data_IF_051206359017
#
_entry.id   IF_051206359017
#
_cell.length_a   1.000
_cell.length_b   1.000
_cell.length_c   1.000
_cell.angle_alpha   90.00
_cell.angle_beta   90.00
_cell.angle_gamma   90.00
#
_symmetry.space_group_name_H-M   'P 1'
#
loop_
_entity.id
_entity.type
_entity.pdbx_description
1 polymer ?
#
# COMPACT_ATOMS: atom_id res chain seq x y z
N UNK A 1 -0.45 -24.92 19.71
CA UNK A 1 -1.01 -25.33 18.78
C UNK A 1 -2.53 -24.90 18.62
N UNK A 2 -2.80 -23.94 17.83
CA UNK A 2 -3.67 -23.49 17.77
C UNK A 2 -5.29 -24.13 17.11
N UNK A 3 -5.81 -24.49 17.83
CA UNK A 3 -7.37 -25.73 16.92
C UNK A 3 -7.15 -25.09 15.58
N UNK A 4 -7.40 -25.83 15.02
CA UNK A 4 -8.01 -26.19 13.27
C UNK A 4 -9.22 -25.37 12.90
N UNK A 5 -9.70 -25.39 13.78
CA UNK A 5 -11.41 -24.79 13.73
C UNK A 5 -11.12 -22.81 13.85
N UNK A 6 -10.09 -22.50 14.87
CA UNK A 6 -9.49 -21.08 15.08
C UNK A 6 -9.08 -20.96 13.89
N UNK A 7 -7.82 -21.47 13.54
CA UNK A 7 -6.90 -21.43 12.39
C UNK A 7 -7.99 -20.56 11.20
N UNK A 8 -8.88 -21.72 10.88
CA UNK A 8 -9.94 -21.61 9.61
C UNK A 8 -10.82 -20.43 9.21
N UNK A 9 -11.42 -20.16 11.04
CA UNK A 9 -11.76 -19.15 11.09
C UNK A 9 -11.00 -17.44 10.86
N UNK A 10 -10.23 -17.14 11.15
CA UNK A 10 -9.26 -16.03 11.65
C UNK A 10 -8.91 -16.17 9.81
N UNK A 11 -8.37 -17.22 9.33
CA UNK A 11 -8.43 -16.94 7.73
C UNK A 11 -9.27 -16.13 7.25
N UNK A 12 -10.49 -16.80 7.09
CA UNK A 12 -11.56 -16.27 6.94
C UNK A 12 -11.94 -15.13 7.16
N UNK A 13 -12.04 -14.55 8.33
CA UNK A 13 -12.31 -13.01 8.90
C UNK A 13 -10.77 -12.14 8.40
N UNK A 14 -9.68 -12.95 8.48
CA UNK A 14 -8.45 -11.65 8.36
C UNK A 14 -8.88 -11.73 6.76
N UNK A 15 -9.10 -13.10 5.72
CA UNK A 15 -9.05 -12.41 4.42
C UNK A 15 -10.19 -11.46 3.74
N UNK A 16 -11.42 -11.73 4.29
CA UNK A 16 -12.19 -10.43 4.34
C UNK A 16 -11.88 -9.10 4.75
N UNK A 17 -11.47 -9.10 6.08
CA UNK A 17 -11.11 -7.51 6.34
C UNK A 17 -9.96 -7.22 5.60
N UNK A 18 -8.89 -7.99 5.16
CA UNK A 18 -8.42 -7.64 4.64
C UNK A 18 -8.74 -7.20 2.94
N UNK A 19 -9.52 -8.13 2.71
CA UNK A 19 -9.82 -7.63 1.45
C UNK A 19 -10.66 -6.66 1.01
N UNK A 20 -11.85 -6.44 2.21
CA UNK A 20 -12.72 -5.09 2.49
C UNK A 20 -11.66 -3.65 2.06
N UNK A 21 -10.70 -4.18 3.23
CA UNK A 21 -10.11 -2.87 3.13
C UNK A 21 -9.09 -2.69 1.94
N UNK A 22 -8.90 -3.64 1.37
CA UNK A 22 -7.64 -3.33 -0.07
C UNK A 22 -8.72 -2.95 -1.23
N UNK A 23 -10.48 -3.24 -1.30
CA UNK A 23 -10.98 -3.08 -2.27
C UNK A 23 -10.97 -1.75 -2.20
N UNK A 24 -11.84 -0.95 -1.05
CA UNK A 24 -11.99 0.14 -0.77
C UNK A 24 -10.53 1.10 -0.97
N UNK A 25 -9.55 0.79 -0.36
CA UNK A 25 -8.43 1.55 -0.59
C UNK A 25 -7.85 1.95 -2.05
N UNK A 26 -7.95 0.51 -2.83
CA UNK A 26 -7.59 0.51 -4.41
C UNK A 26 -8.34 1.71 -5.18
N UNK A 27 -9.94 1.50 -4.75
CA UNK A 27 -10.77 1.86 -5.65
C UNK A 27 -11.04 3.65 -4.92
N UNK A 28 -10.50 4.02 -4.00
CA UNK A 28 -10.31 5.69 -3.58
C UNK A 28 -8.82 5.77 -4.48
N UNK A 29 -7.81 5.26 -4.27
CA UNK A 29 -6.68 5.68 -5.34
C UNK A 29 -6.96 5.50 -6.67
N UNK A 30 -7.63 5.12 -7.13
CA UNK A 30 -7.92 4.78 -8.62
C UNK A 30 -8.72 5.81 -8.84
N UNK A 31 -9.67 6.13 -8.06
CA UNK A 31 -10.44 7.81 -8.67
C UNK A 31 -9.45 8.72 -7.99
N UNK A 32 -8.62 8.68 -6.95
CA UNK A 32 -8.12 9.72 -6.91
C UNK A 32 -7.02 10.34 -7.19
N UNK A 33 -6.53 9.36 -7.95
CA UNK A 33 -5.36 9.40 -9.56
C UNK A 33 -5.90 10.41 -10.38
N UNK A 34 -7.11 10.09 -10.71
CA UNK A 34 -7.72 10.72 -11.98
C UNK A 34 -7.29 12.62 -12.21
N UNK A 35 -7.43 13.04 -10.74
CA UNK A 35 -8.24 14.76 -10.69
C UNK A 35 -6.80 14.48 -9.47
N UNK A 36 -5.69 14.09 -9.42
CA UNK A 36 -4.41 15.05 -8.89
C UNK A 36 -2.78 14.21 -9.59
N UNK A 37 -2.16 14.29 -9.04
CA UNK A 37 -0.50 13.92 -9.90
C UNK A 37 -0.44 12.63 -9.42
N UNK A 38 0.22 11.85 -10.27
CA UNK A 38 1.02 10.53 -9.63
C UNK A 38 1.69 10.72 -8.54
N UNK A 39 2.79 11.80 -8.98
CA UNK A 39 4.02 11.76 -7.40
C UNK A 39 3.18 12.33 -6.20
N UNK A 40 2.07 13.30 -6.44
CA UNK A 40 1.01 14.13 -5.28
C UNK A 40 0.54 12.25 -4.48
N UNK A 41 0.08 11.86 -5.43
CA UNK A 41 -0.72 10.25 -4.77
C UNK A 41 -0.18 9.63 -4.47
N UNK A 42 1.23 9.30 -4.88
CA UNK A 42 2.09 8.88 -4.16
C UNK A 42 2.79 8.61 -2.53
N UNK A 43 2.96 10.01 -2.55
CA UNK A 43 3.19 11.02 -1.45
C UNK A 43 1.86 10.64 -0.86
N UNK A 44 0.82 11.44 -0.61
CA UNK A 44 -0.35 10.91 -0.18
C UNK A 44 -0.57 9.60 0.32
N UNK A 45 -0.53 8.82 -0.28
CA UNK A 45 -0.74 7.25 0.36
C UNK A 45 0.56 6.49 1.22
N UNK A 46 1.57 7.32 0.83
CA UNK A 46 2.68 6.75 1.33
C UNK A 46 2.72 7.48 3.18
N UNK A 47 1.60 8.56 3.31
CA UNK A 47 1.44 9.02 4.56
C UNK A 47 0.97 7.64 5.50
N UNK A 48 0.53 6.62 5.31
CA UNK A 48 0.32 5.82 6.04
C UNK A 48 1.44 5.44 7.24
N UNK A 49 2.72 5.85 6.86
CA UNK A 49 4.25 5.52 7.63
C UNK A 49 3.70 6.51 9.22
N UNK A 50 3.01 7.68 8.60
CA UNK A 50 2.45 8.09 9.93
C UNK A 50 1.33 8.37 10.36
N UNK A 51 0.42 7.64 10.12
CA UNK A 51 -0.60 6.88 10.12
C UNK A 51 -0.72 5.75 11.06
N UNK A 52 0.22 4.86 10.58
CA UNK A 52 0.11 3.46 11.27
C UNK A 52 0.89 3.45 12.78
N UNK A 53 1.48 4.59 13.17
CA UNK A 53 2.05 4.55 14.74
C UNK A 53 1.25 5.07 15.32
N UNK A 54 0.87 6.25 14.58
CA UNK A 54 -0.66 6.69 15.38
C UNK A 54 -1.72 5.97 15.81
N UNK A 55 -1.96 4.82 14.77
CA UNK A 55 -3.66 4.24 15.19
C UNK A 55 -2.90 3.19 15.84
N UNK A 56 -1.91 2.38 15.99
CA UNK A 56 -0.88 1.83 16.78
C UNK A 56 -1.47 2.15 18.05
N UNK A 57 -1.14 3.15 18.43
CA UNK A 57 -1.02 4.01 19.65
C UNK A 57 -2.64 3.71 20.42
N UNK A 58 -3.76 3.81 19.47
CA UNK A 58 -4.60 3.60 20.45
C UNK A 58 -5.19 1.74 20.35
N UNK A 59 -4.22 1.18 19.30
CA UNK A 59 -3.96 -0.40 20.10
C UNK A 59 -3.47 -0.95 21.15
N UNK A 60 -2.75 0.52 22.01
CA UNK A 60 -1.80 0.03 22.93
C UNK A 60 -0.06 -0.35 22.51
N UNK A 61 0.22 -0.31 20.92
CA UNK A 61 1.66 -0.72 20.85
C UNK A 61 2.22 0.80 20.49
N UNK A 62 3.62 0.67 22.02
CA UNK A 62 3.98 2.09 21.82
C UNK A 62 5.63 2.23 20.98
N UNK A 63 5.19 2.92 19.89
CA UNK A 63 6.51 3.11 19.07
C UNK A 63 7.60 4.04 20.13
N UNK A 64 8.87 3.56 19.77
CA UNK A 64 10.03 4.21 20.37
C UNK A 64 10.24 5.76 19.37
N UNK A 65 10.85 6.57 20.37
CA UNK A 65 11.18 7.97 19.49
C UNK A 65 12.33 7.35 18.57
N UNK A 66 12.92 6.40 18.16
CA UNK A 66 13.97 5.99 17.40
C UNK A 66 12.63 6.03 15.87
N UNK A 67 11.39 5.17 16.31
CA UNK A 67 10.92 4.97 14.85
C UNK A 67 9.99 6.63 14.58
N UNK A 68 9.82 7.22 15.48
CA UNK A 68 9.60 8.41 15.01
C UNK A 68 10.32 9.39 14.54
N UNK A 69 11.35 9.38 14.86
CA UNK A 69 12.90 9.77 13.65
C UNK A 69 12.70 9.73 12.51
N UNK A 70 12.78 7.99 12.32
CA UNK A 70 12.69 7.33 11.02
C UNK A 70 11.13 7.94 10.44
N UNK A 71 10.28 7.70 10.92
CA UNK A 71 9.20 8.19 10.20
C UNK A 71 9.45 9.66 9.50
N UNK A 72 9.83 10.55 10.62
CA UNK A 72 10.03 11.91 10.13
C UNK A 72 11.03 12.28 9.03
N UNK A 73 12.02 11.28 8.93
CA UNK A 73 13.33 11.16 7.65
C UNK A 73 12.60 10.73 7.08
N UNK A 74 11.68 9.59 6.72
CA UNK A 74 10.94 9.17 5.39
C UNK A 74 10.32 10.08 5.17
N UNK A 75 9.10 11.03 5.60
CA UNK A 75 8.37 11.97 5.43
C UNK A 75 9.78 12.75 4.83
N UNK A 76 10.33 13.63 4.86
CA UNK A 76 11.03 14.42 4.25
C UNK A 76 11.33 13.77 3.13
N UNK A 77 12.17 12.57 2.83
CA UNK A 77 12.45 11.96 1.75
C UNK A 77 11.70 11.63 0.97
N UNK A 78 10.32 11.31 1.06
CA UNK A 78 9.02 11.20 0.31
C UNK A 78 8.47 12.16 -0.34
N UNK A 79 9.01 13.54 0.14
CA UNK A 79 8.45 14.79 -0.08
C UNK A 79 9.59 15.18 -0.85
N UNK A 80 10.71 14.92 -1.15
CA UNK A 80 11.50 15.42 -2.10
C UNK A 80 11.81 14.09 -3.71
N UNK A 81 10.86 13.17 -3.27
CA UNK A 81 11.08 12.07 -4.07
C UNK A 81 9.32 12.62 -4.95
N UNK A 82 8.52 12.88 -4.21
CA UNK A 82 6.96 12.85 -4.95
C UNK A 82 6.46 14.13 -5.13
N UNK A 83 6.81 15.22 -4.69
CA UNK A 83 6.82 16.50 -4.90
C UNK A 83 7.47 17.17 -5.47
N UNK A 84 6.85 17.50 -6.71
CA UNK A 84 7.81 18.21 -7.82
C UNK A 84 7.14 19.74 -8.10
N UNK A 85 5.59 19.79 -7.45
CA UNK A 85 4.77 21.12 -7.96
C UNK A 85 4.55 21.57 -7.08
N UNK A 86 3.77 23.48 -6.64
CA UNK A 86 3.71 23.47 -5.54
C UNK A 86 2.16 22.45 -4.99
N UNK A 87 2.23 22.42 -3.47
CA UNK A 87 1.40 22.04 -2.62
C UNK A 87 -0.23 22.40 -3.02
N UNK A 88 -0.80 22.57 -3.88
CA UNK A 88 -2.19 23.12 -3.75
C UNK A 88 -3.14 21.84 -4.10
N UNK A 89 -4.27 21.61 -2.93
CA UNK A 89 -5.24 20.66 -2.43
C UNK A 89 -5.88 20.96 -3.65
N UNK A 90 -5.68 19.45 -4.22
CA UNK A 90 -7.12 18.80 -5.04
C UNK A 90 -7.85 17.90 -4.71
N UNK A 91 -9.48 17.87 -5.26
CA UNK A 91 -10.03 16.98 -5.02
C UNK A 91 -9.46 15.94 -4.69
N UNK A 92 -8.98 15.27 -5.76
CA UNK A 92 -8.17 13.81 -5.77
C UNK A 92 -7.20 13.64 -4.46
N UNK A 93 -6.79 14.61 -3.62
CA UNK A 93 -5.85 14.70 -2.90
C UNK A 93 -6.15 14.12 -1.66
N UNK A 94 -8.04 14.51 -0.93
CA UNK A 94 -8.99 13.93 0.10
C UNK A 94 -9.05 12.75 -0.50
N UNK A 95 -8.90 11.77 -1.67
CA UNK A 95 -9.99 10.69 -2.08
C UNK A 95 -8.31 9.66 -1.68
N UNK A 96 -7.58 10.37 -1.78
CA UNK A 96 -5.71 9.51 -1.66
C UNK A 96 -5.70 9.83 -0.23
N UNK A 97 -6.23 10.80 0.68
CA UNK A 97 -5.48 11.00 1.64
C UNK A 97 -6.53 9.73 2.70
N UNK A 98 -7.72 9.81 2.33
CA UNK A 98 -8.44 8.51 2.51
C UNK A 98 -8.38 6.94 2.32
N UNK A 99 -7.51 7.20 1.46
CA UNK A 99 -6.99 5.89 0.98
C UNK A 99 -5.87 5.46 1.78
N UNK A 100 -5.21 6.22 2.25
CA UNK A 100 -3.77 6.44 3.26
C UNK A 100 -4.52 5.66 4.28
N UNK A 101 -5.75 6.24 5.33
CA UNK A 101 -5.84 5.87 6.38
C UNK A 101 -6.97 4.52 6.11
N UNK A 102 -7.22 4.41 4.98
CA UNK A 102 -7.61 2.78 4.86
C UNK A 102 -6.31 1.49 4.83
N UNK A 103 -5.04 2.01 4.02
CA UNK A 103 -4.30 1.06 3.75
C UNK A 103 -3.64 1.15 5.48
N UNK A 104 -3.56 1.75 6.12
CA UNK A 104 -3.29 2.23 7.42
C UNK A 104 -4.09 0.50 8.19
N UNK A 105 -5.57 0.88 8.15
CA UNK A 105 -6.32 -0.21 8.50
C UNK A 105 -5.83 -1.26 8.38
N UNK A 106 -5.67 -1.70 6.75
CA UNK A 106 -5.12 -3.14 6.05
C UNK A 106 -4.21 -3.41 6.62
N UNK A 107 -3.00 -2.62 6.92
CA UNK A 107 -1.67 -2.96 7.55
C UNK A 107 -1.74 -3.37 8.94
N UNK A 108 -2.92 -2.59 10.30
CA UNK A 108 -2.87 -3.02 10.91
C UNK A 108 -3.93 -4.44 11.20
N UNK A 109 -4.96 -4.83 10.21
CA UNK A 109 -5.73 -5.81 10.29
C UNK A 109 -4.09 -7.04 9.77
N UNK A 110 -3.91 -6.88 8.82
CA UNK A 110 -2.40 -7.81 8.50
C UNK A 110 -2.04 -8.13 9.98
N UNK A 111 -1.48 -7.42 10.22
CA UNK A 111 -0.50 -7.48 11.58
C UNK A 111 -1.37 -8.38 12.64
N UNK A 112 -2.92 -7.54 12.63
CA UNK A 112 -3.70 -8.90 13.41
C UNK A 112 -3.72 -10.01 13.25
N UNK A 113 -3.68 -10.50 12.23
CA UNK A 113 -4.79 -12.06 11.55
C UNK A 113 -3.22 -12.50 11.06
N UNK A 114 -2.01 -11.92 10.72
CA UNK A 114 -1.02 -12.79 10.18
C UNK A 114 -0.71 -14.06 11.27
N UNK A 115 -0.30 -13.57 12.65
CA UNK A 115 0.51 -14.61 13.44
C UNK A 115 -0.52 -15.66 13.93
N UNK A 116 -1.92 -15.21 13.80
CA UNK A 116 -2.76 -15.95 13.72
C UNK A 116 -3.26 -17.31 12.63
N UNK A 117 -3.01 -16.98 11.69
CA UNK A 117 -3.05 -17.79 10.73
C UNK A 117 -2.29 -18.01 9.65
N UNK A 118 -2.58 -18.89 8.42
CA UNK A 118 -1.22 -19.17 7.24
C UNK A 118 -1.64 -17.78 6.61
N UNK A 119 -0.48 -17.18 6.20
CA UNK A 119 -0.56 -15.36 5.56
C UNK A 119 -0.97 -16.13 3.61
N UNK A 120 -0.49 -17.15 3.47
CA UNK A 120 -0.83 -17.13 2.17
C UNK A 120 -2.57 -17.77 1.98
N UNK A 121 -3.04 -18.11 2.70
CA UNK A 121 -4.49 -18.35 2.64
C UNK A 121 -5.09 -17.15 2.91
N UNK A 122 -4.96 -16.06 3.63
CA UNK A 122 -5.21 -14.69 3.77
C UNK A 122 -5.09 -14.28 2.73
N UNK A 123 -4.08 -14.30 2.14
CA UNK A 123 -3.88 -13.75 0.66
C UNK A 123 -4.70 -13.88 -0.21
N UNK A 124 -5.05 -15.18 -0.16
CA UNK A 124 -5.65 -16.31 -1.44
C UNK A 124 -7.21 -15.76 -1.08
N UNK A 125 -7.55 -15.46 0.04
CA UNK A 125 -9.10 -15.01 0.69
C UNK A 125 -9.37 -13.20 0.04
N UNK A 126 -7.80 -12.97 0.69
CA UNK A 126 -8.70 -11.45 0.20
C UNK A 126 -8.44 -10.99 -1.12
N UNK A 127 -7.60 -11.72 -1.94
CA UNK A 127 -7.57 -11.27 -3.41
C UNK A 127 -9.46 -11.88 -3.49
N UNK A 128 -9.63 -13.15 -3.77
CA UNK A 128 -11.09 -13.66 -3.73
C UNK A 128 -11.74 -12.57 -3.29
N UNK A 129 -12.05 -11.77 -2.33
CA UNK A 129 -12.72 -10.41 -1.62
C UNK A 129 -12.82 -9.68 -2.62
N UNK A 130 -11.43 -9.13 -3.06
CA UNK A 130 -11.24 -8.11 -3.18
C UNK A 130 -11.48 -7.85 -5.07
N UNK A 131 -11.81 -8.80 -5.55
CA UNK A 131 -12.17 -9.25 -7.10
C UNK A 131 -13.37 -9.51 -7.31
N UNK A 132 -14.04 -9.94 -6.13
CA UNK A 132 -15.61 -10.08 -6.49
C UNK A 132 -16.08 -8.73 -6.19
N UNK A 133 -15.29 -8.08 -5.05
CA UNK A 133 -16.14 -6.86 -4.87
C UNK A 133 -15.99 -5.57 -5.55
N UNK A 134 -15.11 -5.54 -6.53
CA UNK A 134 -14.24 -4.80 -7.43
C UNK A 134 -15.36 -5.16 -8.82
N UNK A 135 -15.58 -6.40 -8.87
CA UNK A 135 -16.14 -6.50 -10.47
C UNK A 135 -17.93 -6.13 -10.31
N UNK A 136 -18.27 -6.06 -9.16
CA UNK A 136 -19.13 -4.89 -9.31
C UNK A 136 -19.81 -3.82 -9.85
N UNK A 137 -18.91 -3.03 -9.08
CA UNK A 137 -19.02 -1.27 -9.67
C UNK A 137 -18.28 -1.67 -11.22
N UNK A 138 -17.42 -2.74 -11.56
CA UNK A 138 -16.92 -2.80 -12.79
C UNK A 138 -18.37 -2.64 -13.55
N UNK A 139 -18.90 -4.05 -13.20
CA UNK A 139 -20.07 -4.27 -14.09
C UNK A 139 -21.43 -3.12 -14.01
N UNK A 140 -21.43 -2.64 -12.98
CA UNK A 140 -22.61 -1.21 -13.00
C UNK A 140 -22.15 0.22 -13.60
N UNK A 141 -21.24 0.21 -13.67
CA UNK A 141 -20.49 2.00 -13.86
C UNK A 141 -19.82 1.81 -15.03
N UNK A 142 -19.37 0.70 -15.40
CA UNK A 142 -18.21 0.91 -16.30
C UNK A 142 -18.63 -0.16 -18.25
N UNK A 143 -18.10 -0.25 -18.87
CA UNK A 143 -18.48 -1.04 -19.92
C UNK A 143 -16.98 -1.69 -20.61
N UNK A 144 -16.62 -2.20 -19.69
CA UNK A 144 -15.65 -3.14 -20.47
C UNK A 144 -15.37 -3.80 -21.59
N UNK A 145 -14.52 -3.25 -22.41
CA UNK A 145 -14.57 -4.20 -23.79
C UNK A 145 -13.22 -5.10 -24.20
N UNK A 146 -13.51 -6.20 -23.95
CA UNK A 146 -12.17 -7.18 -24.09
C UNK A 146 -11.05 -6.79 -25.40
N UNK A 147 -11.82 -6.16 -26.06
CA UNK A 147 -10.14 -5.79 -26.89
C UNK A 147 -9.26 -4.47 -26.31
N UNK A 148 -10.09 -3.85 -25.23
CA UNK A 148 -8.85 -2.87 -24.45
C UNK A 148 -8.18 -3.74 -23.56
N UNK A 149 -8.89 -4.54 -22.75
CA UNK A 149 -8.26 -5.85 -21.79
C UNK A 149 -6.91 -6.63 -22.54
N UNK A 150 -7.20 -6.89 -23.29
CA UNK A 150 -6.06 -7.54 -24.55
C UNK A 150 -5.19 -6.26 -24.35
N UNK A 151 -5.50 -4.96 -24.95
CA UNK A 151 -4.49 -4.14 -25.51
C UNK A 151 -3.49 -3.70 -24.42
N UNK A 152 -3.94 -3.78 -23.12
CA UNK A 152 -3.75 -3.79 -21.83
C UNK A 152 -3.08 -4.96 -20.99
N UNK A 153 -3.31 -6.27 -22.03
CA UNK A 153 -2.82 -7.58 -20.80
C UNK A 153 -1.33 -7.46 -20.07
N UNK A 154 -0.44 -6.72 -20.83
CA UNK A 154 1.04 -6.35 -20.03
C UNK A 154 0.62 -5.53 -18.64
N UNK A 155 0.34 -4.57 -18.20
CA UNK A 155 0.53 -4.21 -17.46
C UNK A 155 -1.05 -4.45 -16.04
N UNK A 156 -1.83 -5.35 -17.07
CA UNK A 156 -2.82 -6.11 -16.38
C UNK A 156 -2.52 -7.35 -15.21
N UNK A 157 -1.41 -8.05 -16.15
CA UNK A 157 -0.80 -8.87 -15.58
C UNK A 157 0.20 -8.57 -14.52
N UNK A 158 1.25 -8.16 -15.49
CA UNK A 158 1.95 -6.95 -13.83
C UNK A 158 1.38 -7.07 -12.65
N UNK A 159 0.37 -5.78 -12.80
CA UNK A 159 -0.73 -5.85 -11.65
C UNK A 159 -1.46 -6.72 -10.84
N UNK A 160 -2.00 -7.62 -12.12
CA UNK A 160 -2.49 -9.01 -10.89
C UNK A 160 -1.66 -9.64 -10.36
N UNK A 161 -0.44 -10.42 -11.17
CA UNK A 161 0.64 -11.51 -10.48
C UNK A 161 1.76 -11.03 -9.69
N UNK A 162 2.15 -9.54 -10.10
CA UNK A 162 3.60 -9.60 -9.46
C UNK A 162 3.53 -8.69 -8.38
N UNK A 163 2.66 -7.64 -8.74
CA UNK A 163 1.95 -5.85 -7.61
C UNK A 163 0.82 -6.56 -7.05
N UNK A 164 -0.10 -7.46 -6.95
CA UNK A 164 -1.09 -7.99 -6.09
C UNK A 164 -0.56 -9.43 -5.29
N UNK A 165 -0.22 -10.50 -6.81
CA UNK A 165 -0.39 -11.47 -6.14
C UNK A 165 1.01 -11.92 -5.41
N UNK A 166 1.85 -11.64 -6.32
CA UNK A 166 3.34 -12.03 -4.70
C UNK A 166 3.64 -11.35 -3.90
N UNK A 167 3.62 -9.15 -4.38
CA UNK A 167 3.82 -8.35 -3.64
C UNK A 167 2.71 -8.23 -1.82
N UNK A 168 1.66 -8.08 -2.21
CA UNK A 168 0.66 -8.57 -1.04
C UNK A 168 0.56 -9.56 -0.31
N UNK A 169 1.06 -11.39 -0.99
CA UNK A 169 1.21 -12.41 0.16
C UNK A 169 3.06 -12.03 0.43
N UNK A 170 3.48 -11.62 0.11
CA UNK A 170 4.71 -11.47 0.54
C UNK A 170 4.68 -10.70 2.06
N UNK A 171 3.85 -9.66 1.92
CA UNK A 171 3.93 -8.19 2.77
C UNK A 171 3.26 -9.00 3.90
N UNK A 172 1.87 -9.76 4.25
CA UNK A 172 1.06 -10.41 4.59
C UNK A 172 1.98 -12.10 5.35
N UNK A 173 2.78 -12.37 5.15
CA UNK A 173 3.52 -13.37 5.21
C UNK A 173 4.71 -12.76 6.06
N UNK A 174 5.32 -11.72 5.60
CA UNK A 174 6.67 -11.18 6.59
C UNK A 174 6.07 -10.09 7.34
N UNK A 175 5.01 -9.30 7.32
CA UNK A 175 4.42 -8.98 8.44
C UNK A 175 3.74 -9.73 10.24
N UNK A 176 3.94 -11.09 9.49
CA UNK A 176 3.87 -11.90 10.87
C UNK A 176 4.69 -11.90 11.90
N UNK A 177 5.83 -11.57 11.33
CA UNK A 177 7.54 -11.31 12.60
C UNK A 177 7.41 -9.94 12.78
N UNK A 178 6.66 -8.96 11.87
CA UNK A 178 7.02 -7.94 12.29
C UNK A 178 6.25 -6.56 12.73
N UNK A 179 7.05 -5.45 13.37
CA UNK A 179 6.49 -4.29 13.73
C UNK A 179 5.38 -3.81 12.54
N UNK A 180 3.99 -3.12 12.78
CA UNK A 180 3.67 -2.91 11.42
C UNK A 180 3.98 -1.67 11.52
N UNK A 181 4.70 -0.59 12.06
CA UNK A 181 5.40 0.62 11.80
C UNK A 181 6.48 0.37 10.90
N UNK A 182 7.30 -0.72 11.78
CA UNK A 182 8.71 -1.06 10.45
C UNK A 182 8.09 -1.38 8.97
N UNK A 183 7.05 -2.64 9.45
CA UNK A 183 6.69 -3.07 7.56
C UNK A 183 6.22 -1.43 7.04
N UNK A 184 5.41 -0.41 7.85
CA UNK A 184 5.10 0.48 6.91
C UNK A 184 5.96 1.30 6.40
N UNK A 185 7.34 1.65 7.27
CA UNK A 185 8.54 2.10 6.76
C UNK A 185 8.89 1.14 5.28
N UNK A 186 9.57 0.05 5.72
CA UNK A 186 10.07 -0.44 4.54
C UNK A 186 9.19 -0.77 3.19
N UNK A 187 7.76 -0.56 3.19
CA UNK A 187 6.78 -0.86 2.14
C UNK A 187 6.56 0.62 1.46
N UNK A 188 7.57 1.92 2.49
CA UNK A 188 7.29 3.42 1.78
C UNK A 188 8.57 3.08 0.89
N UNK A 189 9.60 2.54 0.87
CA UNK A 189 10.30 2.02 -0.31
C UNK A 189 10.02 2.07 -1.56
N UNK A 190 9.06 1.68 -1.83
CA UNK A 190 8.25 1.56 -2.88
C UNK A 190 8.06 2.77 -3.74
N UNK A 191 8.16 3.85 -3.22
CA UNK A 191 8.23 5.27 -3.99
C UNK A 191 9.70 5.01 -4.42
N UNK A 192 10.82 4.80 -4.16
CA UNK A 192 12.55 4.87 -4.01
C UNK A 192 12.55 3.99 -5.22
N UNK A 193 11.86 2.74 -5.42
CA UNK A 193 12.27 1.37 -6.33
C UNK A 193 11.40 2.18 -7.88
N UNK A 194 10.14 2.87 -7.23
CA UNK A 194 9.35 3.54 -8.48
C UNK A 194 10.30 4.72 -9.39
N UNK A 195 10.88 5.72 -8.59
CA UNK A 195 11.92 6.26 -9.16
C UNK A 195 13.10 5.41 -9.50
N UNK A 196 13.53 4.34 -9.23
CA UNK A 196 14.85 3.83 -9.72
C UNK A 196 14.42 2.86 -11.24
N UNK A 197 13.07 2.64 -11.02
CA UNK A 197 12.10 1.58 -12.25
C UNK A 197 12.11 2.73 -13.33
N UNK A 198 11.92 4.06 -12.91
CA UNK A 198 11.80 5.23 -14.02
C UNK A 198 13.02 5.56 -14.49
N UNK A 199 14.28 5.38 -13.74
CA UNK A 199 15.67 5.83 -14.51
C UNK A 199 15.79 5.06 -15.13
N UNK A 200 16.26 3.47 -14.91
CA UNK A 200 16.68 2.00 -15.70
C UNK A 200 15.52 1.81 -16.79
N UNK A 201 14.85 1.37 -16.35
CA UNK A 201 13.71 1.39 -17.31
C UNK A 201 13.34 1.98 -18.47
N UNK A 202 12.65 3.16 -18.61
CA UNK A 202 12.35 4.34 -18.52
C UNK A 202 12.96 5.47 -19.44
N UNK A 203 14.61 5.43 -18.80
CA UNK A 203 15.79 6.19 -19.14
C UNK A 203 15.41 7.72 -18.80
N UNK A 204 14.30 7.82 -17.54
CA UNK A 204 14.34 9.41 -16.78
C UNK A 204 15.68 9.76 -16.43
N UNK A 205 16.30 11.27 -16.08
CA UNK A 205 16.98 11.71 -15.34
C UNK A 205 16.56 11.56 -14.13
N UNK A 206 16.97 11.47 -13.29
CA UNK A 206 17.55 11.25 -11.58
C UNK A 206 17.89 12.87 -11.58
N UNK A 207 16.86 14.00 -11.22
CA UNK A 207 17.46 14.92 -10.09
C UNK A 207 18.05 14.55 -9.07
N UNK A 208 18.93 15.87 -8.45
CA UNK A 208 19.51 15.84 -6.99
C UNK A 208 18.91 16.20 -6.33
N UNK A 209 17.28 16.85 -6.42
CA UNK A 209 16.52 16.29 -5.29
C UNK A 209 15.74 14.71 -4.87
N UNK A 210 15.31 13.81 -6.27
CA UNK A 210 15.07 12.33 -6.34
C UNK A 210 16.21 11.98 -5.41
N UNK A 211 17.51 11.68 -6.00
CA UNK A 211 18.32 11.11 -5.06
C UNK A 211 18.50 11.74 -3.48
N UNK A 212 18.34 12.56 -3.38
CA UNK A 212 18.23 13.11 -1.86
C UNK A 212 17.47 12.39 -0.96
N UNK A 213 16.39 12.60 -1.97
CA UNK A 213 14.94 11.97 -1.70
C UNK A 213 15.25 10.22 -1.24
N UNK A 214 15.87 9.48 -2.41
CA UNK A 214 16.19 8.18 -2.42
C UNK A 214 17.31 7.74 -0.79
N UNK A 215 18.41 9.06 -0.36
CA UNK A 215 19.17 8.15 0.48
C UNK A 215 18.88 8.76 1.63
N UNK A 216 17.80 9.46 2.30
CA UNK A 216 16.74 9.96 2.86
C UNK A 216 15.91 9.00 3.50
N UNK A 217 15.13 8.14 3.02
CA UNK A 217 14.43 7.10 3.00
C UNK A 217 14.81 5.92 3.32
N UNK A 218 16.06 5.36 2.30
CA UNK A 218 17.14 4.03 2.53
C UNK A 218 17.60 4.28 4.50
N UNK A 219 18.05 5.55 4.70
CA UNK A 219 18.56 5.82 5.73
C UNK A 219 17.57 5.62 6.96
N UNK A 220 16.53 5.76 6.83
CA UNK A 220 15.31 5.95 7.99
C UNK A 220 14.93 4.63 8.29
N UNK A 221 15.08 3.67 7.52
CA UNK A 221 15.36 2.03 7.76
C UNK A 221 16.19 1.49 8.42
N UNK A 222 17.52 1.97 8.62
CA UNK A 222 19.08 1.66 9.31
C UNK A 222 18.86 2.09 10.42
#
# INVERSE_FOLDING_TARGET
KTDRKEEKKNVILGGICCGLALCVASNLQQIGIQYTTVGKAGFITALYIVLVPIFGIFLKKKAGVRIWISVAISVAGLYLLCITDKLVLAKGDILVLLCAVVFTIHILVIDYFSPKADGVRIACTQFFITGVLSAIPMFLFETPRLSDIFAAAVPVLYAGVLSSGVAYTLQIVAQKDADPTVASLILSLESVFSVLGGWVILGQKLSIREIAGCILMFSAII
#
